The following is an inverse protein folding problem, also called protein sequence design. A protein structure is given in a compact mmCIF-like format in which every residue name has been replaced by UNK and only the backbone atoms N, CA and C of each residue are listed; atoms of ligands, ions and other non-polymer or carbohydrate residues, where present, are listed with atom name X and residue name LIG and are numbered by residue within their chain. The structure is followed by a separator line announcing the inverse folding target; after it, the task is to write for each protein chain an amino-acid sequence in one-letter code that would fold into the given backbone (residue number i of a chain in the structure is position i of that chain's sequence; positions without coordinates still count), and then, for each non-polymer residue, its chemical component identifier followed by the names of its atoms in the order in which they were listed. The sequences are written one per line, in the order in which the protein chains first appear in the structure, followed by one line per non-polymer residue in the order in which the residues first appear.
data_IF_784103607667
#
_entry.id   IF_784103607667
#
_cell.length_a   1.000
_cell.length_b   1.000
_cell.length_c   1.000
_cell.angle_alpha   90.00
_cell.angle_beta   90.00
_cell.angle_gamma   90.00
#
_symmetry.space_group_name_H-M   'P 1'
#
loop_
_entity.id
_entity.type
_entity.pdbx_description
1 polymer ?
#
# COMPACT_ATOMS: atom_id res chain seq x y z
N UNK A 1 43.86 -1.47 -32.88
CA UNK A 1 43.22 0.01 -32.68
C UNK A 1 42.84 0.03 -31.79
N UNK A 2 42.98 0.42 -30.13
CA UNK A 2 42.12 0.93 -29.18
C UNK A 2 42.12 2.01 -29.62
N UNK A 3 40.86 2.43 -29.89
CA UNK A 3 40.25 4.16 -29.21
C UNK A 3 39.87 4.18 -27.85
N UNK A 4 40.96 4.54 -27.43
CA UNK A 4 40.71 5.39 -26.06
C UNK A 4 39.23 6.35 -25.86
N UNK A 5 38.45 6.05 -25.16
CA UNK A 5 37.32 7.23 -24.93
C UNK A 5 37.55 7.75 -23.93
N UNK A 6 38.27 8.87 -24.26
CA UNK A 6 38.44 9.80 -23.18
C UNK A 6 37.28 10.72 -22.77
N UNK A 7 36.13 10.18 -21.27
CA UNK A 7 35.28 10.95 -21.25
C UNK A 7 35.74 12.84 -20.79
N UNK A 8 35.96 13.50 -21.21
CA UNK A 8 36.15 14.62 -20.72
C UNK A 8 35.22 15.23 -19.76
N UNK A 9 34.68 15.49 -18.83
CA UNK A 9 34.31 16.09 -18.40
C UNK A 9 33.56 17.38 -18.79
N UNK A 10 31.87 17.49 -18.78
CA UNK A 10 31.84 18.60 -19.03
C UNK A 10 32.20 19.84 -18.47
N UNK A 11 32.61 21.19 -19.18
CA UNK A 11 33.06 22.31 -18.31
C UNK A 11 32.88 23.09 -17.53
N UNK A 12 31.01 22.85 -16.95
CA UNK A 12 30.77 23.16 -16.07
C UNK A 12 30.78 22.48 -14.30
N UNK A 13 31.37 21.59 -14.69
CA UNK A 13 31.94 20.51 -13.60
C UNK A 13 32.86 21.17 -12.85
N UNK A 14 33.97 21.44 -13.46
CA UNK A 14 35.30 22.69 -12.98
C UNK A 14 34.58 24.20 -12.20
N UNK A 15 33.44 24.22 -12.76
CA UNK A 15 32.18 26.02 -12.14
C UNK A 15 32.71 25.31 -10.83
N UNK A 16 31.82 24.21 -10.38
CA UNK A 16 31.19 23.83 -9.27
C UNK A 16 32.37 23.46 -8.08
N UNK A 17 33.55 23.31 -8.87
CA UNK A 17 34.61 22.70 -7.96
C UNK A 17 35.16 23.91 -7.67
N UNK A 18 34.95 24.96 -7.86
CA UNK A 18 35.59 25.94 -7.40
C UNK A 18 34.90 27.31 -6.50
N UNK A 19 33.79 26.65 -6.13
CA UNK A 19 32.44 27.45 -5.43
C UNK A 19 33.40 27.26 -3.27
N UNK A 20 33.64 28.61 -3.09
CA UNK A 20 33.88 28.19 -1.84
C UNK A 20 33.15 27.84 -0.57
N UNK A 21 32.04 27.70 -0.72
CA UNK A 21 30.87 28.46 0.00
C UNK A 21 29.74 27.39 0.38
N UNK A 22 30.03 25.85 -0.40
CA UNK A 22 29.02 24.81 0.35
C UNK A 22 29.87 23.82 2.10
N UNK A 23 30.25 24.96 2.37
CA UNK A 23 30.14 24.63 3.91
C UNK A 23 28.63 24.52 4.44
N UNK A 24 27.72 25.30 3.76
CA UNK A 24 26.24 25.35 4.07
C UNK A 24 25.62 23.97 4.63
N UNK A 25 26.07 22.93 4.03
CA UNK A 25 25.31 21.91 4.17
C UNK A 25 25.64 20.95 5.87
N UNK A 26 26.61 21.38 6.26
CA UNK A 26 26.97 21.15 7.96
C UNK A 26 26.48 22.15 9.16
N UNK A 27 25.98 23.24 8.11
CA UNK A 27 25.44 24.37 9.01
C UNK A 27 24.03 24.20 9.24
N UNK A 28 22.94 23.16 8.40
CA UNK A 28 21.91 23.06 8.49
C UNK A 28 21.89 21.90 9.40
N UNK A 29 23.20 21.42 9.89
CA UNK A 29 22.92 19.67 10.70
C UNK A 29 23.56 20.05 12.31
N UNK A 30 24.21 20.87 12.26
CA UNK A 30 24.42 21.13 14.00
C UNK A 30 25.20 23.06 14.28
N UNK A 31 24.67 23.35 15.14
CA UNK A 31 25.55 24.47 15.76
C UNK A 31 26.83 24.63 15.70
N UNK A 32 26.98 26.08 15.25
CA UNK A 32 28.64 25.75 15.33
C UNK A 32 29.56 25.88 16.41
N UNK A 33 29.02 25.95 17.24
CA UNK A 33 29.97 25.38 18.88
C UNK A 33 29.81 24.10 19.11
N UNK A 34 28.98 23.54 18.60
CA UNK A 34 28.95 22.01 18.42
C UNK A 34 29.83 21.07 17.51
N UNK A 35 30.31 21.99 17.33
CA UNK A 35 31.18 21.04 16.24
C UNK A 35 32.76 20.70 16.88
N UNK A 36 33.54 21.41 17.62
CA UNK A 36 34.70 21.53 18.51
C UNK A 36 34.94 20.49 19.26
N UNK A 37 33.62 20.31 19.93
CA UNK A 37 33.16 18.98 21.04
C UNK A 37 33.38 17.56 20.77
N UNK A 38 33.46 16.94 19.70
CA UNK A 38 33.05 15.68 19.21
C UNK A 38 33.68 15.10 18.54
N UNK A 39 35.13 14.58 18.65
CA UNK A 39 36.17 13.75 17.50
C UNK A 39 35.61 12.70 17.64
N UNK A 40 34.68 12.02 18.28
CA UNK A 40 34.17 10.56 18.24
C UNK A 40 33.25 10.46 16.70
N UNK A 41 32.60 11.87 16.63
CA UNK A 41 31.77 11.71 15.68
C UNK A 41 32.59 12.01 14.08
N UNK A 42 33.72 12.82 13.95
CA UNK A 42 34.15 12.60 13.17
C UNK A 42 35.10 11.19 12.88
N UNK A 43 35.59 10.39 13.47
CA UNK A 43 35.91 8.98 13.70
C UNK A 43 34.80 8.58 13.16
N UNK A 44 33.75 8.04 14.00
CA UNK A 44 32.54 7.49 13.32
C UNK A 44 32.19 7.63 11.84
N UNK A 45 32.07 9.15 11.75
CA UNK A 45 31.70 9.46 10.06
C UNK A 45 32.86 9.06 9.41
N UNK A 46 34.51 9.14 9.43
CA UNK A 46 35.16 8.28 8.84
C UNK A 46 35.48 6.67 8.75
N UNK A 47 34.92 6.22 9.71
CA UNK A 47 34.59 4.82 9.91
C UNK A 47 33.41 4.01 9.30
N UNK A 48 32.55 5.01 9.22
CA UNK A 48 31.11 4.77 8.42
C UNK A 48 31.12 5.24 6.80
N UNK A 49 32.12 6.00 6.53
CA UNK A 49 32.93 6.43 5.02
C UNK A 49 33.40 5.17 4.33
N UNK A 50 34.65 4.42 5.43
CA UNK A 50 34.97 3.52 5.07
C UNK A 50 34.41 2.03 4.78
N UNK A 51 33.66 2.11 5.63
CA UNK A 51 32.52 1.13 5.70
C UNK A 51 31.86 0.80 4.60
N UNK A 52 31.01 2.06 4.21
CA UNK A 52 30.43 2.40 3.02
C UNK A 52 30.87 2.12 1.91
N UNK A 53 32.13 2.48 1.68
CA UNK A 53 33.25 2.40 0.51
C UNK A 53 32.92 0.71 0.41
N UNK A 54 33.69 0.22 0.73
CA UNK A 54 34.11 -1.21 1.27
C UNK A 54 33.08 -1.99 0.71
N UNK A 55 31.61 -1.70 1.34
CA UNK A 55 30.62 -2.48 0.75
C UNK A 55 29.87 -2.35 -0.45
N UNK A 56 30.35 -0.84 -1.36
CA UNK A 56 30.52 -0.42 -2.42
C UNK A 56 31.57 -0.89 -3.34
N UNK A 57 32.56 -1.51 -3.04
CA UNK A 57 33.92 -1.89 -3.88
C UNK A 57 34.34 -0.94 -4.24
N UNK A 58 34.47 0.10 -3.46
CA UNK A 58 35.16 1.39 -4.24
C UNK A 58 36.16 1.69 -3.34
N UNK A 59 37.72 2.06 -4.40
CA UNK A 59 38.74 1.85 -3.74
C UNK A 59 39.44 2.99 -2.41
N UNK A 60 38.29 4.49 -3.64
CA UNK A 60 38.72 5.44 -2.21
C UNK A 60 37.04 5.79 -2.13
N UNK A 61 36.95 6.42 -0.25
CA UNK A 61 35.67 7.13 -0.43
C UNK A 61 35.56 8.24 -0.81
N UNK A 62 34.84 8.79 -2.15
CA UNK A 62 34.44 9.67 -2.63
C UNK A 62 33.76 10.65 -1.14
N UNK A 63 33.87 11.96 -0.67
CA UNK A 63 33.52 13.14 0.15
C UNK A 63 31.66 12.45 0.12
N UNK A 64 31.11 11.94 0.92
CA UNK A 64 29.73 11.96 1.24
C UNK A 64 28.72 12.94 0.24
N UNK A 65 29.29 14.40 -0.21
CA UNK A 65 28.65 14.87 -0.83
C UNK A 65 28.57 14.85 -2.24
N UNK A 66 30.09 14.38 -2.70
CA UNK A 66 30.47 14.17 -3.98
C UNK A 66 29.05 12.33 -4.31
N UNK A 67 29.22 11.88 -3.58
CA UNK A 67 28.28 10.17 -3.80
C UNK A 67 26.96 11.03 -3.77
N UNK A 68 26.45 11.37 -2.99
CA UNK A 68 24.78 12.27 -3.36
C UNK A 68 24.82 13.02 -4.48
N UNK A 69 25.60 13.72 -4.75
CA UNK A 69 25.83 14.47 -6.33
C UNK A 69 25.40 13.98 -7.07
N UNK A 70 26.35 12.89 -7.16
CA UNK A 70 26.51 11.59 -8.15
C UNK A 70 25.17 10.51 -7.97
N UNK A 71 24.68 10.67 -7.00
CA UNK A 71 23.01 9.87 -7.08
C UNK A 71 21.46 10.78 -7.22
N UNK A 72 21.85 12.23 -7.59
CA UNK A 72 21.24 12.95 -7.68
C UNK A 72 21.43 13.51 -8.96
N UNK A 73 22.12 13.88 -9.27
CA UNK A 73 22.55 15.04 -10.31
C UNK A 73 23.03 14.50 -11.94
N UNK A 74 23.36 13.36 -11.59
CA UNK A 74 24.64 12.74 -12.99
C UNK A 74 23.30 11.97 -14.25
N UNK A 75 24.06 12.12 -15.40
CA UNK A 75 22.56 11.78 -16.17
C UNK A 75 22.26 10.34 -15.85
N UNK A 76 21.32 9.90 -16.67
CA UNK A 76 20.67 8.92 -15.93
C UNK A 76 21.04 6.93 -16.21
N UNK A 77 22.03 7.35 -17.37
CA UNK A 77 22.97 5.40 -17.09
C UNK A 77 23.82 5.98 -15.94
N UNK A 78 24.56 6.90 -15.58
CA UNK A 78 24.96 7.21 -14.25
C UNK A 78 24.14 6.62 -13.00
N UNK A 79 23.11 7.44 -13.36
CA UNK A 79 22.41 7.23 -12.22
C UNK A 79 21.94 5.97 -11.31
N UNK A 80 21.69 4.46 -12.53
CA UNK A 80 20.56 3.54 -12.87
C UNK A 80 21.92 2.76 -11.70
N UNK A 81 22.86 2.66 -12.06
CA UNK A 81 23.89 2.14 -11.53
C UNK A 81 24.20 1.91 -9.89
N UNK A 82 24.18 3.92 -9.65
CA UNK A 82 24.43 3.74 -8.19
C UNK A 82 23.48 4.20 -7.16
N UNK A 83 22.49 4.45 -8.04
CA UNK A 83 20.91 3.90 -7.36
C UNK A 83 20.39 2.78 -6.89
N UNK A 84 20.63 1.80 -7.78
CA UNK A 84 20.77 0.61 -7.76
C UNK A 84 21.58 0.27 -6.60
N UNK A 85 22.42 0.81 -6.39
CA UNK A 85 23.82 -0.14 -4.89
C UNK A 85 23.29 0.62 -3.89
N UNK A 86 22.55 2.32 -3.89
CA UNK A 86 21.74 2.59 -3.06
C UNK A 86 20.87 1.79 -2.49
N UNK A 87 19.80 1.89 -3.29
CA UNK A 87 18.71 1.04 -2.94
C UNK A 87 18.97 -0.25 -2.42
N UNK A 88 19.82 -1.35 -3.03
CA UNK A 88 20.44 -2.49 -2.48
C UNK A 88 21.02 -2.40 -1.00
N UNK A 89 21.73 -1.45 -1.29
CA UNK A 89 22.21 -1.37 0.57
C UNK A 89 21.17 -0.62 1.47
N UNK A 90 19.88 0.04 0.95
CA UNK A 90 19.55 0.63 2.14
C UNK A 90 18.43 -0.35 2.17
N UNK A 91 18.24 -1.14 1.15
CA UNK A 91 17.47 -2.73 1.33
C UNK A 91 17.79 -4.01 2.42
N UNK A 92 19.62 -3.86 1.86
CA UNK A 92 19.90 -4.67 3.20
C UNK A 92 20.29 -3.99 4.83
N UNK A 93 20.31 -3.01 4.47
CA UNK A 93 20.30 -1.97 6.04
C UNK A 93 18.68 -2.07 6.88
N UNK A 94 17.95 -2.08 6.33
CA UNK A 94 16.63 -2.61 6.40
C UNK A 94 16.10 -3.95 6.98
N UNK A 95 16.73 -4.78 5.61
CA UNK A 95 16.56 -5.87 6.23
C UNK A 95 16.96 -6.88 7.11
N UNK A 96 18.48 -6.01 7.71
CA UNK A 96 19.56 -5.84 8.88
C UNK A 96 18.85 -6.07 10.15
N UNK A 97 18.05 -4.18 10.21
CA UNK A 97 17.46 -4.07 10.88
C UNK A 97 15.98 -4.75 11.65
N UNK A 98 15.37 -5.56 10.75
CA UNK A 98 14.11 -6.05 10.52
C UNK A 98 14.45 -7.19 11.10
N UNK A 99 15.81 -8.06 10.70
CA UNK A 99 16.05 -9.11 11.20
C UNK A 99 16.50 -9.07 12.87
N UNK A 100 17.02 -8.25 13.50
CA UNK A 100 17.60 -7.38 14.82
C UNK A 100 16.26 -7.45 15.36
N UNK A 101 15.28 -6.70 14.87
CA UNK A 101 14.10 -6.56 15.99
C UNK A 101 12.97 -7.57 15.52
N UNK A 102 13.42 -8.95 14.46
CA UNK A 102 12.92 -10.00 14.98
C UNK A 102 13.39 -11.02 16.33
N UNK A 103 14.82 -11.03 16.02
CA UNK A 103 15.53 -11.17 16.62
C UNK A 103 15.00 -11.23 17.90
N UNK A 104 15.04 -9.73 18.70
CA UNK A 104 14.78 -9.59 19.77
C UNK A 104 12.89 -9.95 20.41
N UNK A 105 12.28 -9.61 18.86
CA UNK A 105 10.79 -9.96 19.67
C UNK A 105 10.55 -11.27 19.85
N UNK A 106 11.17 -12.45 18.73
CA UNK A 106 11.34 -13.80 18.61
C UNK A 106 10.61 -14.29 19.79
N UNK A 107 11.75 -14.31 21.37
CA UNK A 107 10.97 -14.63 22.67
C UNK A 107 9.78 -14.29 23.25
N UNK A 108 10.24 -13.16 23.10
CA UNK A 108 8.47 -12.37 24.00
C UNK A 108 7.51 -12.72 23.22
N UNK A 109 7.48 -13.12 21.87
CA UNK A 109 6.55 -13.40 21.09
C UNK A 109 6.06 -15.19 21.85
N UNK A 110 7.34 -15.91 21.15
CA UNK A 110 7.03 -17.29 21.88
C UNK A 110 6.48 -17.22 23.22
N UNK A 111 6.97 -16.53 24.64
CA UNK A 111 6.90 -16.06 25.77
C UNK A 111 5.17 -15.95 25.73
N UNK A 112 4.42 -14.85 25.10
CA UNK A 112 3.13 -14.67 24.76
C UNK A 112 2.32 -15.92 24.25
N UNK A 113 2.72 -16.43 22.91
CA UNK A 113 2.06 -17.69 22.49
C UNK A 113 1.81 -18.62 23.41
N UNK A 114 2.67 -18.97 24.26
CA UNK A 114 2.14 -20.08 25.63
C UNK A 114 1.12 -19.95 26.37
N UNK A 115 1.31 -18.29 26.65
CA UNK A 115 0.32 -17.86 27.66
C UNK A 115 -0.69 -17.39 27.35
N UNK A 116 -0.60 -16.86 25.66
CA UNK A 116 -2.10 -16.20 25.74
C UNK A 116 -2.25 -16.62 24.16
N UNK A 117 -3.90 -17.48 24.16
CA UNK A 117 -4.48 -17.66 23.11
C UNK A 117 -4.92 -16.66 21.97
N UNK A 118 -4.47 -15.55 21.22
CA UNK A 118 -4.89 -14.27 20.53
C UNK A 118 -6.03 -14.74 20.09
N UNK A 119 -6.32 -15.80 19.59
CA UNK A 119 -7.24 -15.72 18.72
C UNK A 119 -8.76 -16.09 19.60
N UNK A 120 -8.80 -16.97 20.99
CA UNK A 120 -9.68 -16.51 21.55
C UNK A 120 -9.60 -15.29 22.03
N UNK A 121 -8.69 -14.76 22.53
CA UNK A 121 -9.19 -13.25 23.30
C UNK A 121 -9.04 -12.38 22.25
N UNK A 122 -8.93 -12.34 21.04
CA UNK A 122 -9.76 -11.48 20.12
C UNK A 122 -11.48 -12.03 19.56
N UNK A 123 -11.38 -13.12 19.97
CA UNK A 123 -12.91 -13.51 19.58
C UNK A 123 -14.14 -12.47 21.29
N UNK A 124 -13.41 -13.07 22.11
CA UNK A 124 -14.04 -12.26 23.92
C UNK A 124 -13.72 -10.81 23.30
N UNK A 125 -13.15 -10.35 23.03
CA UNK A 125 -12.73 -8.49 22.77
C UNK A 125 -14.00 -8.32 21.56
N UNK A 126 -13.91 -8.80 20.96
CA UNK A 126 -15.43 -8.81 19.76
C UNK A 126 -16.59 -8.94 19.96
N UNK A 127 -16.88 -10.28 20.83
CA UNK A 127 -17.70 -10.71 21.68
C UNK A 127 -18.36 -9.49 23.13
N UNK A 128 -17.43 -8.73 23.55
CA UNK A 128 -17.66 -7.85 24.34
C UNK A 128 -17.91 -6.17 23.55
N UNK A 129 -17.71 -6.10 22.07
CA UNK A 129 -17.86 -5.24 21.77
C UNK A 129 -19.44 -5.29 20.85
N UNK A 130 -19.73 -5.99 20.43
CA UNK A 130 -20.87 -6.22 19.91
C UNK A 130 -22.23 -6.04 21.07
N UNK A 131 -21.68 -6.31 22.30
CA UNK A 131 -22.70 -5.23 23.73
C UNK A 131 -22.68 -3.90 23.97
N UNK A 132 -21.68 -3.30 23.16
CA UNK A 132 -21.42 -1.54 23.67
C UNK A 132 -23.11 -1.27 22.87
N UNK A 133 -23.42 -1.60 21.51
CA UNK A 133 -24.64 -0.59 21.05
C UNK A 133 -25.86 -1.54 21.95
N UNK A 134 -26.15 -2.31 23.25
CA UNK A 134 -26.91 -2.87 23.47
C UNK A 134 -26.18 -1.96 24.74
N UNK A 135 -25.84 -1.15 25.36
CA UNK A 135 -25.78 -0.05 26.16
C UNK A 135 -26.40 0.91 26.09
N UNK A 136 -27.05 1.38 27.36
CA UNK A 136 -27.23 3.05 27.49
C UNK A 136 -26.96 3.64 26.93
N UNK A 137 -27.77 4.67 26.51
CA UNK A 137 -26.62 6.67 25.87
C UNK A 137 -26.05 6.79 27.25
N UNK A 138 -26.63 6.90 28.40
CA UNK A 138 -26.04 6.90 29.36
C UNK A 138 -24.43 6.56 29.84
N UNK A 139 -24.46 5.19 29.45
CA UNK A 139 -23.59 4.06 30.19
C UNK A 139 -22.22 4.55 29.15
N UNK A 140 -22.62 5.14 27.78
CA UNK A 140 -21.93 5.16 26.68
C UNK A 140 -21.18 6.53 26.79
N UNK A 141 -21.94 7.71 27.45
CA UNK A 141 -21.65 8.69 27.49
C UNK A 141 -20.39 9.00 28.76
N UNK A 142 -20.80 7.87 29.67
CA UNK A 142 -19.57 7.76 30.79
C UNK A 142 -18.70 7.45 30.68
N UNK A 143 -18.71 5.81 29.97
CA UNK A 143 -17.24 5.88 29.13
C UNK A 143 -16.69 6.58 28.56
N UNK A 144 -17.24 7.56 27.49
CA UNK A 144 -16.25 8.68 26.76
C UNK A 144 -15.84 9.74 27.67
N UNK A 145 -16.88 10.07 28.80
CA UNK A 145 -16.38 11.02 29.28
C UNK A 145 -15.38 10.49 30.43
N UNK A 146 -15.14 9.59 30.50
CA UNK A 146 -13.83 8.83 31.30
C UNK A 146 -12.88 8.63 30.36
N UNK A 147 -12.81 8.42 29.54
CA UNK A 147 -11.66 7.78 28.70
C UNK A 147 -11.19 9.33 28.04
N UNK A 148 -12.20 9.98 27.64
CA UNK A 148 -11.45 11.49 26.99
C UNK A 148 -10.49 12.39 27.88
N UNK A 149 -10.70 12.74 29.32
CA UNK A 149 -9.38 12.78 29.85
C UNK A 149 -7.97 11.95 30.15
N UNK A 150 -8.73 10.66 30.41
CA UNK A 150 -7.41 9.93 30.45
C UNK A 150 -6.63 9.72 29.43
N UNK A 151 -7.13 10.14 27.83
CA UNK A 151 -6.69 10.41 26.43
C UNK A 151 -5.91 11.67 26.55
N UNK A 152 -6.42 12.72 27.20
CA UNK A 152 -5.91 14.00 27.31
C UNK A 152 -4.50 14.33 27.99
N UNK A 153 -4.58 13.13 29.09
CA UNK A 153 -3.47 13.33 30.14
C UNK A 153 -2.28 12.77 29.47
N UNK A 154 -2.47 11.43 28.67
CA UNK A 154 -1.67 10.62 27.87
C UNK A 154 -1.43 11.64 26.63
N UNK A 155 -2.10 12.62 25.80
CA UNK A 155 -1.29 12.97 24.82
C UNK A 155 -0.43 14.68 25.56
N UNK A 156 -1.03 15.31 26.65
CA UNK A 156 -0.55 16.37 26.77
C UNK A 156 0.44 16.75 27.63
N UNK A 157 0.93 15.37 28.42
CA UNK A 157 1.89 15.07 29.46
C UNK A 157 3.12 14.70 29.06
N UNK A 158 3.78 16.30 29.15
CA UNK A 158 5.72 15.90 28.80
C UNK A 158 6.54 15.00 29.40
N UNK A 159 6.84 13.91 28.79
CA UNK A 159 7.88 12.99 29.08
C UNK A 159 9.50 13.51 29.62
N UNK A 160 10.08 12.77 29.83
CA UNK A 160 11.44 13.16 29.91
C UNK A 160 12.25 12.17 28.68
N UNK A 161 12.97 12.24 27.95
CA UNK A 161 13.46 11.41 27.02
C UNK A 161 13.69 10.06 26.98
N UNK A 162 14.27 9.57 28.39
CA UNK A 162 13.88 8.24 28.76
C UNK A 162 12.50 7.80 28.84
N UNK A 163 11.53 8.20 29.48
CA UNK A 163 10.58 7.99 29.56
C UNK A 163 9.54 7.54 28.29
N UNK A 164 9.77 9.21 27.38
CA UNK A 164 9.56 9.04 25.96
C UNK A 164 9.81 7.57 25.33
N UNK A 165 10.81 7.67 25.14
CA UNK A 165 11.37 6.14 24.61
C UNK A 165 10.90 4.64 25.15
N UNK A 166 11.10 4.75 26.43
CA UNK A 166 10.08 3.28 27.43
C UNK A 166 8.25 3.68 27.02
N UNK A 167 8.10 4.42 26.81
CA UNK A 167 6.72 4.96 26.14
C UNK A 167 6.41 4.31 24.88
N UNK A 168 7.23 4.73 23.82
CA UNK A 168 6.91 4.41 22.36
C UNK A 168 7.40 3.02 22.18
N UNK A 169 8.30 2.61 23.00
CA UNK A 169 8.61 0.81 23.00
C UNK A 169 7.25 0.53 23.25
N UNK A 170 6.64 0.32 24.81
CA UNK A 170 5.38 -0.05 24.95
C UNK A 170 4.36 0.14 23.85
N UNK A 171 4.29 1.11 23.24
CA UNK A 171 3.23 1.83 22.07
C UNK A 171 3.44 0.57 21.33
N UNK A 172 5.16 0.04 20.52
CA UNK A 172 5.11 -0.36 19.41
C UNK A 172 4.93 -2.13 20.10
N UNK A 173 5.19 -2.48 20.95
CA UNK A 173 5.19 -3.67 21.72
C UNK A 173 3.44 -4.21 21.75
N UNK A 174 2.29 -2.88 22.12
CA UNK A 174 1.56 -3.17 21.71
C UNK A 174 0.94 -3.39 20.40
N UNK A 175 1.05 -2.83 19.82
CA UNK A 175 0.21 -2.53 18.59
C UNK A 175 1.20 -3.71 18.17
N UNK A 176 2.31 -4.73 18.04
CA UNK A 176 2.67 -5.87 17.51
C UNK A 176 2.18 -7.00 18.05
N UNK A 177 1.91 -6.96 19.50
CA UNK A 177 0.54 -7.57 20.01
C UNK A 177 -0.61 -7.97 18.90
N UNK A 178 -1.18 -7.16 19.21
CA UNK A 178 -2.76 -6.72 18.39
C UNK A 178 -2.68 -6.58 17.50
N UNK A 179 -2.13 -6.74 16.23
CA UNK A 179 -1.70 -6.84 14.78
C UNK A 179 -1.47 -8.19 14.55
N UNK A 180 -1.50 -8.82 15.66
CA UNK A 180 -1.41 -10.66 15.51
C UNK A 180 -2.70 -10.91 16.34
N UNK A 181 -4.17 -10.72 16.68
CA UNK A 181 -5.06 -10.67 17.30
C UNK A 181 -5.81 -10.40 16.00
N UNK A 182 -7.02 -11.86 15.51
CA UNK A 182 -7.79 -11.25 14.65
C UNK A 182 -9.07 -10.40 15.72
N UNK A 183 -9.99 -9.67 14.06
CA UNK A 183 -10.87 -9.06 14.64
C UNK A 183 -11.01 -7.74 14.36
N UNK A 184 -12.42 -7.10 14.73
CA UNK A 184 -12.64 -6.06 14.47
C UNK A 184 -11.78 -4.93 15.36
N UNK A 185 -12.08 -5.25 16.66
CA UNK A 185 -11.20 -5.25 17.96
C UNK A 185 -10.30 -4.68 17.98
N UNK A 186 -9.87 -5.66 17.43
CA UNK A 186 -7.87 -5.85 17.77
C UNK A 186 -7.71 -4.76 16.30
N UNK A 187 -8.23 -4.37 15.34
CA UNK A 187 -7.91 -3.29 14.21
C UNK A 187 -8.32 -1.69 14.96
N UNK A 188 -9.49 -1.85 15.58
CA UNK A 188 -9.86 -0.26 16.20
C UNK A 188 -8.56 0.37 17.03
N UNK A 189 -8.06 -0.75 17.97
CA UNK A 189 -7.57 -0.85 19.04
C UNK A 189 -6.13 -0.41 18.44
N UNK A 190 -5.30 -0.64 17.11
CA UNK A 190 -4.10 -0.29 16.26
C UNK A 190 -4.58 0.89 16.27
N UNK A 191 -5.71 1.51 15.27
CA UNK A 191 -5.94 2.52 14.77
C UNK A 191 -5.75 4.09 16.19
N UNK A 192 -6.40 2.93 17.36
CA UNK A 192 -6.26 3.98 18.52
C UNK A 192 -4.72 4.41 19.02
N UNK A 193 -3.93 3.44 19.24
CA UNK A 193 -2.50 3.57 19.20
C UNK A 193 -2.35 4.71 18.73
N UNK A 194 -2.57 4.30 17.20
CA UNK A 194 -1.74 5.38 16.45
C UNK A 194 -2.30 6.75 16.61
N UNK A 195 -3.55 6.84 16.65
CA UNK A 195 -4.13 8.22 16.95
C UNK A 195 -3.56 8.66 17.93
N UNK A 196 -3.24 7.74 19.64
CA UNK A 196 -2.75 9.00 20.25
C UNK A 196 -0.86 9.06 20.39
N UNK A 197 -0.50 8.35 19.67
CA UNK A 197 0.68 8.50 19.04
C UNK A 197 0.40 9.98 18.18
N UNK A 198 0.13 9.97 17.27
CA UNK A 198 -0.08 11.43 16.27
C UNK A 198 -0.66 12.71 16.92
N UNK A 199 -1.91 12.85 17.92
CA UNK A 199 -2.30 13.73 18.73
C UNK A 199 -1.01 13.69 19.78
N UNK A 200 -0.35 12.92 19.89
CA UNK A 200 1.26 13.60 21.31
C UNK A 200 1.69 13.77 20.22
N UNK A 201 2.53 13.76 19.19
CA UNK A 201 3.27 14.13 18.27
C UNK A 201 2.81 15.82 18.00
N UNK A 202 1.08 16.07 17.36
CA UNK A 202 1.38 17.34 16.80
C UNK A 202 1.10 17.88 18.38
N UNK A 203 0.45 17.79 19.55
CA UNK A 203 0.79 18.21 20.84
C UNK A 203 2.41 18.38 20.98
N UNK A 204 3.20 18.28 21.35
CA UNK A 204 4.36 18.49 21.38
C UNK A 204 4.77 19.46 20.17
N UNK A 205 4.46 19.46 18.90
CA UNK A 205 4.62 19.84 17.88
C UNK A 205 4.53 21.67 17.92
N UNK A 206 3.13 21.84 18.57
CA UNK A 206 2.87 23.17 18.62
C UNK A 206 3.52 23.71 19.72
N UNK A 207 3.40 23.06 21.20
CA UNK A 207 3.65 23.06 22.28
C UNK A 207 5.23 23.45 22.44
N UNK A 208 5.77 22.75 22.06
CA UNK A 208 7.45 22.50 21.98
C UNK A 208 8.40 23.05 21.09
N UNK A 209 8.03 23.19 20.10
CA UNK A 209 8.91 23.49 18.19
C UNK A 209 8.39 24.65 17.64
N UNK A 210 7.43 25.31 18.09
CA UNK A 210 7.07 26.47 17.06
C UNK A 210 8.28 27.62 17.69
N UNK A 211 8.81 28.31 16.66
CA UNK A 211 10.18 29.03 17.34
C UNK A 211 9.60 30.50 17.08
N UNK A 212 8.43 30.81 18.15
CA UNK A 212 7.77 32.02 17.93
C UNK A 212 8.55 33.27 18.21
N UNK A 213 9.76 33.21 18.94
CA UNK A 213 10.55 34.12 18.80
C UNK A 213 11.31 35.02 17.86
N UNK A 214 11.60 34.25 16.93
CA UNK A 214 11.93 33.99 15.32
C UNK A 214 11.16 34.38 14.25
N UNK A 215 10.48 35.35 13.39
CA UNK A 215 9.40 35.86 12.65
C UNK A 215 10.09 34.73 11.35
N UNK A 216 11.44 34.70 11.03
CA UNK A 216 11.48 33.82 9.52
C UNK A 216 11.07 32.34 10.15
N UNK A 217 12.51 31.98 11.31
CA UNK A 217 11.80 30.45 11.50
C UNK A 217 10.89 30.30 11.95
N UNK A 218 9.50 30.86 11.95
CA UNK A 218 8.33 30.57 12.57
C UNK A 218 7.25 30.77 11.02
N UNK A 219 7.73 31.52 10.19
CA UNK A 219 7.03 31.42 8.98
C UNK A 219 7.34 29.67 8.13
N UNK A 220 8.70 29.25 8.34
CA UNK A 220 8.98 28.47 7.41
C UNK A 220 8.24 26.90 8.43
N UNK A 221 8.17 27.19 10.05
CA UNK A 221 7.97 25.86 10.73
C UNK A 221 5.97 26.32 10.22
N UNK A 222 5.58 26.83 10.05
CA UNK A 222 3.86 27.33 9.65
C UNK A 222 3.79 26.51 8.66
N UNK A 223 4.89 26.94 7.65
CA UNK A 223 4.61 26.17 6.03
C UNK A 223 4.88 24.25 6.26
N UNK A 224 5.81 23.93 6.74
CA UNK A 224 6.29 22.74 7.49
C UNK A 224 4.84 22.33 8.18
N UNK A 225 4.47 22.64 9.07
CA UNK A 225 3.45 22.64 9.85
C UNK A 225 1.86 22.10 8.91
N UNK A 226 1.95 23.32 8.23
CA UNK A 226 0.60 22.98 7.35
C UNK A 226 0.65 21.50 6.80
N UNK A 227 1.96 20.96 5.58
CA UNK A 227 2.35 20.15 5.43
C UNK A 227 2.10 18.66 6.11
N UNK A 228 2.63 18.72 7.52
CA UNK A 228 2.56 17.85 8.76
C UNK A 228 0.96 17.09 8.57
N UNK A 229 0.00 18.49 8.99
CA UNK A 229 -1.42 18.83 9.48
C UNK A 229 -2.13 17.86 7.89
N UNK A 230 -1.58 18.45 6.69
CA UNK A 230 -2.56 17.90 5.73
C UNK A 230 -2.22 16.34 5.41
N UNK A 231 -0.83 15.56 5.83
CA UNK A 231 -0.62 14.39 5.96
C UNK A 231 -1.32 13.98 7.01
N UNK A 232 -1.52 14.14 8.47
CA UNK A 232 -2.29 13.49 9.60
C UNK A 232 -4.11 13.67 8.97
N UNK A 233 -4.22 14.78 8.23
CA UNK A 233 -5.56 14.74 7.87
C UNK A 233 -5.61 13.49 7.11
N UNK A 234 -4.62 12.92 5.66
CA UNK A 234 -5.02 11.89 4.74
C UNK A 234 -4.91 11.06 5.62
N UNK A 235 -4.14 10.49 7.14
CA UNK A 235 -4.06 9.72 7.73
C UNK A 235 -5.14 9.15 8.48
N UNK A 236 -5.48 10.55 9.00
CA UNK A 236 -7.12 10.45 9.88
C UNK A 236 -8.28 9.61 8.46
N UNK A 237 -8.64 10.53 7.23
CA UNK A 237 -9.24 9.91 6.15
C UNK A 237 -9.15 8.60 6.01
N UNK A 238 -8.05 8.09 6.08
CA UNK A 238 -7.54 6.51 5.49
C UNK A 238 -8.03 5.44 7.10
N UNK A 239 -8.24 5.87 8.18
CA UNK A 239 -8.28 5.51 9.39
C UNK A 239 -9.65 5.34 9.29
N UNK A 240 -10.54 6.50 9.24
CA UNK A 240 -12.04 6.31 8.96
C UNK A 240 -12.42 5.65 7.85
N UNK A 241 -11.76 5.48 6.50
CA UNK A 241 -11.66 4.87 5.71
C UNK A 241 -11.91 3.12 5.86
N UNK A 242 -10.59 2.95 6.63
CA UNK A 242 -10.49 1.43 7.08
C UNK A 242 -10.56 0.98 7.86
N UNK A 243 -11.64 1.84 9.13
CA UNK A 243 -11.52 1.27 10.33
C UNK A 243 -12.74 0.07 10.73
N UNK A 244 -13.89 -0.07 9.43
CA UNK A 244 -14.40 -0.96 9.75
C UNK A 244 -14.76 -1.71 8.43
N UNK A 245 -13.94 -3.06 8.58
CA UNK A 245 -13.49 -4.16 7.20
C UNK A 245 -15.35 -4.66 7.27
N UNK A 246 -15.22 -4.62 6.38
CA UNK A 246 -17.10 -5.27 5.83
C UNK A 246 -16.23 -7.08 5.84
N UNK A 247 -17.09 -8.16 6.33
CA UNK A 247 -16.96 -9.05 6.00
C UNK A 247 -18.67 -10.00 5.47
N UNK A 248 -18.28 -9.70 3.68
CA UNK A 248 -20.00 -10.22 3.41
C UNK A 248 -19.37 -11.64 2.56
N UNK A 249 -19.83 -12.39 3.77
CA UNK A 249 -20.18 -14.03 3.04
C UNK A 249 -20.99 -14.53 1.71
N UNK A 250 -20.40 -15.35 1.59
CA UNK A 250 -20.99 -15.57 -0.23
C UNK A 250 -22.92 -15.62 0.17
N UNK A 251 -23.71 -14.93 -0.96
CA UNK A 251 -24.93 -15.05 -1.10
C UNK A 251 -25.27 -16.45 -1.60
N UNK A 252 -26.15 -17.79 -1.06
CA UNK A 252 -26.16 -19.09 -1.52
C UNK A 252 -27.33 -19.02 -3.28
N UNK A 253 -26.44 -19.52 -3.90
CA UNK A 253 -27.45 -19.72 -4.94
C UNK A 253 -28.36 -20.92 -4.98
N UNK A 254 -30.01 -20.46 -5.46
CA UNK A 254 -30.60 -22.23 -5.44
C UNK A 254 -29.90 -23.06 -5.62
N UNK A 255 -30.46 -24.11 -5.17
CA UNK A 255 -29.97 -25.83 -5.15
C UNK A 255 -29.98 -25.94 -6.61
N UNK A 256 -31.53 -26.17 -7.33
CA UNK A 256 -31.66 -26.67 -8.64
C UNK A 256 -30.47 -25.69 -9.62
N UNK A 257 -29.85 -26.13 -10.23
CA UNK A 257 -29.04 -25.41 -11.43
C UNK A 257 -30.23 -24.89 -12.45
N UNK A 258 -31.43 -25.30 -12.80
CA UNK A 258 -32.38 -24.37 -13.52
C UNK A 258 -32.44 -23.48 -13.52
N UNK A 259 -32.55 -23.08 -11.97
CA UNK A 259 -33.15 -22.00 -11.61
C UNK A 259 -31.80 -20.56 -11.51
N UNK A 260 -30.72 -20.91 -12.30
CA UNK A 260 -29.08 -20.24 -12.08
C UNK A 260 -29.74 -19.84 -13.78
N UNK A 261 -29.35 -18.00 -13.43
CA UNK A 261 -29.35 -16.83 -14.46
C UNK A 261 -28.39 -17.15 -15.37
N UNK A 262 -29.05 -16.92 -17.13
CA UNK A 262 -28.09 -17.09 -17.76
C UNK A 262 -27.31 -15.58 -17.71
N UNK A 263 -25.66 -16.12 -18.37
CA UNK A 263 -24.49 -14.88 -18.05
C UNK A 263 -23.74 -14.83 -19.44
N UNK A 264 -23.61 -13.08 -19.53
CA UNK A 264 -22.95 -13.17 -20.77
C UNK A 264 -21.25 -12.51 -20.27
N UNK A 265 -20.44 -13.57 -20.53
CA UNK A 265 -18.97 -12.58 -20.37
C UNK A 265 -18.60 -11.69 -21.23
N UNK A 266 -18.19 -10.86 -20.84
CA UNK A 266 -17.54 -9.44 -21.85
C UNK A 266 -15.73 -9.11 -21.37
N UNK A 267 -15.30 -9.71 -22.39
CA UNK A 267 -13.48 -9.32 -22.27
C UNK A 267 -13.24 -8.29 -23.47
N UNK A 268 -13.54 -6.76 -23.21
CA UNK A 268 -13.02 -6.01 -24.58
C UNK A 268 -11.62 -5.95 -24.19
N UNK A 269 -11.22 -5.72 -25.86
CA UNK A 269 -9.41 -5.74 -26.01
C UNK A 269 -9.35 -4.84 -27.25
N UNK A 270 -8.40 -4.05 -27.28
CA UNK A 270 -7.81 -3.44 -28.45
C UNK A 270 -6.59 -3.51 -28.85
N UNK A 271 -5.26 -3.32 -28.67
CA UNK A 271 -3.81 -3.26 -28.79
C UNK A 271 -3.09 -4.48 -28.14
N UNK A 272 -3.93 -4.70 -26.94
CA UNK A 272 -3.08 -6.29 -26.18
C UNK A 272 -2.97 -7.39 -27.02
N UNK A 273 -1.80 -8.10 -27.06
CA UNK A 273 -1.28 -9.23 -27.83
C UNK A 273 -1.88 -10.35 -27.37
N UNK A 274 -2.48 -11.54 -28.41
CA UNK A 274 -3.41 -12.20 -27.85
C UNK A 274 -2.79 -13.35 -26.33
N UNK A 275 -1.28 -13.60 -26.36
CA UNK A 275 -0.52 -13.74 -25.08
C UNK A 275 -1.09 -13.41 -23.86
N UNK A 276 -2.03 -12.06 -23.86
CA UNK A 276 -2.22 -11.72 -22.93
C UNK A 276 -4.12 -12.02 -22.89
N UNK A 277 -4.92 -12.07 -24.38
CA UNK A 277 -6.23 -12.12 -24.07
C UNK A 277 -6.41 -13.73 -23.96
N UNK A 278 -5.40 -14.71 -24.58
CA UNK A 278 -5.61 -15.88 -24.49
C UNK A 278 -5.73 -16.76 -22.92
N UNK A 279 -5.35 -16.41 -21.84
CA UNK A 279 -5.39 -17.27 -20.52
C UNK A 279 -6.70 -16.10 -20.01
N UNK A 280 -7.22 -15.15 -20.26
CA UNK A 280 -8.07 -14.69 -19.83
C UNK A 280 -9.73 -15.20 -20.42
N UNK A 281 -9.94 -15.79 -21.62
CA UNK A 281 -10.89 -16.38 -22.30
C UNK A 281 -10.93 -17.86 -21.90
N UNK A 282 -9.87 -18.64 -22.15
CA UNK A 282 -9.17 -20.18 -21.47
C UNK A 282 -9.80 -20.31 -20.01
N UNK A 283 -9.80 -19.39 -19.52
CA UNK A 283 -10.39 -19.01 -17.64
C UNK A 283 -12.04 -18.93 -17.78
N UNK A 284 -12.13 -18.06 -18.33
CA UNK A 284 -13.64 -17.90 -18.37
C UNK A 284 -14.72 -19.26 -18.62
N UNK A 285 -14.27 -19.75 -19.68
CA UNK A 285 -14.19 -20.99 -20.61
C UNK A 285 -14.70 -22.37 -19.46
N UNK A 286 -13.51 -22.24 -18.34
CA UNK A 286 -13.20 -22.82 -17.12
C UNK A 286 -14.29 -22.42 -15.96
N UNK A 287 -15.44 -21.71 -15.87
CA UNK A 287 -15.71 -20.79 -14.50
C UNK A 287 -16.82 -22.09 -14.56
N UNK A 288 -17.21 -22.60 -13.20
CA UNK A 288 -18.05 -23.47 -12.71
C UNK A 288 -19.73 -22.61 -12.87
N UNK A 289 -20.24 -22.94 -13.95
CA UNK A 289 -21.57 -22.28 -14.66
C UNK A 289 -21.86 -23.46 -15.39
N UNK A 290 -23.17 -24.07 -15.62
CA UNK A 290 -23.95 -24.57 -16.57
C UNK A 290 -23.29 -23.99 -18.11
N UNK A 291 -23.22 -24.68 -19.13
CA UNK A 291 -22.82 -23.86 -20.52
C UNK A 291 -23.42 -23.48 -21.15
N UNK A 292 -25.14 -24.23 -21.03
CA UNK A 292 -25.60 -23.73 -22.09
C UNK A 292 -26.63 -22.19 -21.06
N UNK A 293 -26.34 -22.09 -20.42
CA UNK A 293 -26.66 -20.49 -19.66
C UNK A 293 -25.24 -19.74 -19.59
N UNK A 294 -24.22 -19.90 -20.43
CA UNK A 294 -22.51 -19.09 -20.49
C UNK A 294 -22.37 -18.92 -21.34
N UNK A 295 -22.91 -17.62 -21.82
CA UNK A 295 -22.02 -17.18 -23.11
C UNK A 295 -20.84 -16.17 -23.33
N UNK A 296 -20.21 -16.12 -23.70
CA UNK A 296 -18.05 -15.72 -23.86
C UNK A 296 -18.48 -14.99 -25.08
N UNK A 297 -17.98 -13.66 -24.67
CA UNK A 297 -17.75 -12.46 -25.93
C UNK A 297 -16.57 -11.80 -26.14
N UNK A 298 -15.87 -12.16 -26.81
CA UNK A 298 -14.46 -11.48 -26.82
C UNK A 298 -14.68 -10.42 -28.14
N UNK A 299 -15.07 -8.63 -27.60
CA UNK A 299 -14.77 -7.29 -28.09
C UNK A 299 -14.00 -6.39 -28.95
N UNK A 300 -13.47 -6.74 -29.81
CA UNK A 300 -12.50 -6.35 -30.40
C UNK A 300 -12.33 -5.30 -30.91
N UNK A 301 -11.69 -4.11 -30.22
CA UNK A 301 -11.78 -2.72 -30.82
C UNK A 301 -10.81 -3.02 -31.76
N UNK A 302 -9.57 -3.63 -32.05
CA UNK A 302 -8.55 -3.59 -32.84
C UNK A 302 -8.63 -4.38 -34.05
N UNK A 303 -10.16 -4.99 -34.15
CA UNK A 303 -10.35 -6.15 -35.31
C UNK A 303 -9.41 -6.69 -35.99
N UNK A 304 -9.05 -7.77 -35.07
CA UNK A 304 -7.67 -8.42 -35.40
C UNK A 304 -7.94 -10.03 -36.08
N UNK A 305 -7.71 -9.93 -37.27
CA UNK A 305 -7.58 -11.66 -37.50
C UNK A 305 -7.28 -12.77 -37.00
N UNK A 306 -5.95 -12.24 -35.92
CA UNK A 306 -5.65 -13.41 -35.38
C UNK A 306 -6.20 -13.75 -33.86
N UNK A 307 -6.96 -12.87 -33.32
CA UNK A 307 -8.30 -13.31 -32.24
C UNK A 307 -9.32 -13.61 -32.94
N UNK A 308 -9.64 -12.87 -33.97
CA UNK A 308 -10.91 -13.83 -34.64
C UNK A 308 -11.12 -15.08 -34.59
N UNK A 309 -9.51 -15.70 -35.16
CA UNK A 309 -9.47 -16.86 -35.62
C UNK A 309 -8.85 -17.89 -34.39
N UNK A 310 -8.25 -17.08 -33.04
CA UNK A 310 -8.60 -17.92 -31.85
C UNK A 310 -9.91 -17.65 -31.12
N UNK A 311 -11.03 -17.17 -31.42
CA UNK A 311 -12.60 -17.83 -30.68
C UNK A 311 -12.89 -18.55 -31.26
N UNK A 312 -12.47 -18.48 -32.91
CA UNK A 312 -13.39 -19.65 -33.85
C UNK A 312 -12.88 -20.95 -33.01
N UNK A 313 -11.64 -20.89 -33.02
CA UNK A 313 -11.15 -22.07 -32.22
C UNK A 313 -11.38 -22.21 -30.71
N UNK A 314 -11.37 -21.36 -30.20
CA UNK A 314 -11.69 -21.64 -28.70
C UNK A 314 -13.65 -22.11 -28.49
N UNK A 315 -13.99 -21.72 -29.36
CA UNK A 315 -15.90 -21.32 -29.62
C UNK A 315 -16.32 -20.62 -29.19
N UNK A 316 -15.66 -19.43 -28.83
CA UNK A 316 -16.52 -17.97 -28.10
C UNK A 316 -16.99 -17.65 -29.48
N UNK A 317 -17.92 -16.26 -28.89
CA UNK A 317 -18.05 -15.50 -29.40
C UNK A 317 -17.38 -13.94 -29.65
N UNK A 318 -17.10 -14.22 -30.79
CA UNK A 318 -16.28 -12.57 -31.56
C UNK A 318 -17.06 -11.49 -32.11
N UNK A 319 -16.87 -10.41 -31.63
CA UNK A 319 -17.66 -9.23 -31.64
C UNK A 319 -16.52 -8.16 -32.10
N UNK A 320 -16.50 -6.89 -33.27
CA UNK A 320 -16.59 -5.71 -33.70
C UNK A 320 -16.99 -4.93 -33.91
N UNK A 321 -16.81 -3.29 -33.95
CA UNK A 321 -17.86 -2.30 -34.02
C UNK A 321 -17.19 -1.52 -35.57
N UNK A 322 -17.87 -0.79 -35.68
CA UNK A 322 -17.55 0.18 -36.73
C UNK A 322 -16.48 1.40 -36.79
N UNK A 323 -16.69 1.69 -35.45
CA UNK A 323 -15.58 2.88 -34.46
C UNK A 323 -15.51 2.61 -33.53
N UNK A 324 -14.67 3.20 -32.86
CA UNK A 324 -14.35 3.43 -31.32
C UNK A 324 -14.80 4.55 -30.56
N UNK A 325 -15.85 4.90 -30.94
CA UNK A 325 -15.88 6.15 -30.02
C UNK A 325 -16.66 5.37 -28.94
N UNK A 326 -16.31 6.48 -27.51
CA UNK A 326 -16.62 6.21 -25.85
C UNK A 326 -15.35 5.02 -25.69
N UNK A 327 -13.99 4.41 -26.48
CA UNK A 327 -13.53 3.73 -26.11
C UNK A 327 -13.78 2.31 -25.65
N UNK A 328 -13.88 1.64 -23.88
CA UNK A 328 -14.53 0.95 -23.05
C UNK A 328 -15.98 1.18 -23.62
N UNK A 329 -15.96 1.60 -22.71
CA UNK A 329 -17.68 1.72 -22.61
C UNK A 329 -18.35 1.93 -23.78
N UNK A 330 -18.40 2.33 -24.66
CA UNK A 330 -18.68 2.00 -26.27
C UNK A 330 -18.86 0.93 -26.76
N UNK A 331 -17.80 -0.23 -26.27
CA UNK A 331 -17.25 -1.16 -27.13
C UNK A 331 -18.64 -1.91 -26.06
N UNK A 332 -18.83 -1.92 -24.72
CA UNK A 332 -19.65 -3.04 -23.77
C UNK A 332 -21.16 -2.13 -24.82
N UNK A 333 -21.55 -1.14 -24.57
CA UNK A 333 -22.76 -0.75 -24.71
C UNK A 333 -23.18 -1.33 -26.55
N UNK A 334 -22.30 -1.82 -27.44
CA UNK A 334 -22.36 -2.11 -28.24
C UNK A 334 -22.63 -3.73 -28.33
N UNK A 335 -21.97 -4.40 -27.48
CA UNK A 335 -22.28 -5.47 -27.25
C UNK A 335 -23.48 -6.09 -26.56
N UNK A 336 -24.08 -4.92 -25.81
CA UNK A 336 -25.38 -5.21 -25.53
C UNK A 336 -26.83 -5.47 -26.36
N UNK A 337 -26.35 -4.80 -27.66
CA UNK A 337 -27.32 -5.21 -28.27
C UNK A 337 -27.07 -6.48 -29.18
N UNK A 338 -26.56 -7.85 -28.93
CA UNK A 338 -26.32 -8.68 -29.64
C UNK A 338 -26.31 -9.76 -28.58
N UNK A 339 -25.92 -9.48 -27.48
CA UNK A 339 -26.25 -10.50 -26.17
C UNK A 339 -27.56 -10.88 -25.44
N UNK A 340 -27.72 -11.69 -24.65
CA UNK A 340 -29.00 -11.78 -24.23
C UNK A 340 -29.19 -12.53 -22.89
N UNK A 341 -27.97 -12.49 -22.26
CA UNK A 341 -28.04 -13.40 -21.07
C UNK A 341 -28.60 -12.10 -19.76
N UNK A 342 -29.38 -12.58 -18.96
CA UNK A 342 -29.88 -11.78 -17.68
C UNK A 342 -28.57 -11.03 -16.74
N UNK A 343 -27.52 -11.07 -17.07
CA UNK A 343 -26.43 -10.68 -16.33
C UNK A 343 -25.44 -10.73 -17.35
N UNK A 344 -24.28 -9.57 -17.01
CA UNK A 344 -23.43 -9.21 -18.04
C UNK A 344 -22.30 -9.47 -16.79
N UNK A 345 -21.07 -10.26 -16.56
CA UNK A 345 -19.85 -10.02 -16.16
C UNK A 345 -19.05 -9.08 -17.09
N UNK A 346 -18.02 -8.88 -16.54
CA UNK A 346 -16.90 -7.86 -17.60
C UNK A 346 -15.69 -8.04 -16.64
N UNK A 347 -14.36 -8.58 -17.30
CA UNK A 347 -13.36 -9.16 -17.29
C UNK A 347 -12.36 -8.32 -18.16
N UNK A 348 -11.53 -7.44 -18.03
CA UNK A 348 -10.12 -6.93 -18.32
C UNK A 348 -9.37 -8.10 -19.37
N UNK A 349 -8.89 -7.88 -20.09
CA UNK A 349 -8.21 -8.59 -21.18
C UNK A 349 -7.27 -9.49 -20.47
N UNK A 350 -6.69 -8.93 -19.46
CA UNK A 350 -5.31 -9.57 -18.81
C UNK A 350 -6.11 -9.75 -17.13
N UNK A 351 -7.55 -9.94 -16.75
CA UNK A 351 -8.22 -10.32 -15.84
C UNK A 351 -8.55 -12.12 -15.89
N UNK A 352 -7.72 -12.83 -15.55
CA UNK A 352 -7.79 -14.01 -15.06
C UNK A 352 -9.24 -14.80 -14.06
N UNK A 353 -10.71 -14.62 -14.67
CA UNK A 353 -11.70 -15.29 -13.70
C UNK A 353 -11.14 -16.28 -12.96
N UNK A 354 -11.37 -16.42 -11.40
CA UNK A 354 -11.50 -17.80 -10.76
C UNK A 354 -12.93 -18.79 -10.99
N UNK A 355 -12.86 -19.66 -10.87
CA UNK A 355 -13.76 -21.22 -11.42
C UNK A 355 -14.49 -20.87 -10.62
N UNK A 356 -15.11 -20.54 -9.32
CA UNK A 356 -15.98 -19.81 -8.47
C UNK A 356 -16.24 -18.60 -8.60
N UNK A 357 -15.97 -18.03 -9.29
CA UNK A 357 -16.26 -15.91 -9.48
C UNK A 357 -18.04 -16.01 -9.78
N UNK A 358 -18.13 -16.90 -10.63
CA UNK A 358 -20.16 -17.06 -10.76
C UNK A 358 -21.34 -16.91 -9.71
N UNK A 359 -20.04 -18.12 -8.81
CA UNK A 359 -21.10 -18.71 -7.77
C UNK A 359 -20.65 -17.94 -6.46
N UNK A 360 -19.52 -17.24 -6.22
CA UNK A 360 -19.67 -16.39 -5.24
C UNK A 360 -20.16 -14.69 -5.35
N UNK A 361 -20.47 -14.65 -6.79
CA UNK A 361 -20.99 -13.67 -7.11
C UNK A 361 -22.63 -13.53 -7.65
N UNK A 362 -23.02 -14.38 -8.23
CA UNK A 362 -24.78 -14.44 -8.51
C UNK A 362 -25.54 -14.61 -7.29
N UNK A 363 -25.28 -15.11 -6.80
CA UNK A 363 -26.31 -14.82 -5.84
C UNK A 363 -26.74 -13.97 -4.76
N UNK A 364 -25.97 -12.49 -4.91
CA UNK A 364 -26.21 -11.53 -4.53
C UNK A 364 -27.10 -10.82 -4.98
N UNK A 365 -27.42 -11.08 -6.80
CA UNK A 365 -28.60 -10.34 -7.43
C UNK A 365 -30.06 -11.25 -7.18
N UNK A 366 -29.65 -12.59 -6.78
CA UNK A 366 -30.85 -13.19 -6.95
C UNK A 366 -31.69 -12.57 -5.67
N UNK A 367 -30.26 -12.65 -4.20
CA UNK A 367 -30.81 -12.07 -3.02
C UNK A 367 -31.71 -10.86 -2.65
N UNK A 368 -30.78 -9.91 -3.46
CA UNK A 368 -31.33 -8.30 -3.47
C UNK A 368 -31.37 -7.85 -5.00
N UNK A 369 -32.92 -7.78 -5.17
CA UNK A 369 -33.40 -6.92 -6.45
C UNK A 369 -33.00 -5.55 -7.31
N UNK A 370 -32.55 -4.85 -5.59
CA UNK A 370 -31.59 -3.77 -5.94
C UNK A 370 -30.31 -3.55 -6.05
N UNK A 371 -29.44 -4.53 -5.80
CA UNK A 371 -28.18 -5.15 -6.55
C UNK A 371 -28.13 -4.62 -8.29
N UNK A 372 -27.63 -4.13 -7.97
CA UNK A 372 -27.18 -3.43 -9.78
C UNK A 372 -25.62 -3.89 -10.19
N UNK A 373 -24.77 -3.85 -8.83
CA UNK A 373 -23.48 -4.11 -9.48
C UNK A 373 -22.78 -4.83 -8.30
N UNK A 374 -21.67 -5.88 -8.79
CA UNK A 374 -20.89 -6.83 -7.42
C UNK A 374 -19.69 -6.21 -7.89
N UNK A 375 -19.14 -5.54 -7.29
CA UNK A 375 -17.53 -6.29 -7.75
C UNK A 375 -16.43 -6.89 -6.89
N UNK A 376 -15.65 -7.46 -7.59
CA UNK A 376 -15.10 -8.54 -6.94
C UNK A 376 -13.30 -7.61 -6.56
N UNK A 377 -12.51 -8.43 -5.39
CA UNK A 377 -11.18 -7.57 -5.23
C UNK A 377 -9.69 -8.28 -6.59
N UNK A 378 -9.45 -7.08 -6.96
CA UNK A 378 -8.49 -7.93 -7.67
C UNK A 378 -7.16 -8.67 -7.10
N UNK A 379 -6.24 -9.59 -7.54
CA UNK A 379 -5.48 -9.89 -6.86
C UNK A 379 -4.08 -9.94 -7.81
N UNK A 380 -3.24 -9.50 -7.77
CA UNK A 380 -1.65 -9.28 -8.73
C UNK A 380 -1.38 -10.97 -8.34
N UNK A 381 -1.76 -12.21 -9.69
CA UNK A 381 -0.86 -13.09 -9.06
C UNK A 381 1.09 -13.42 -9.09
N UNK A 382 1.00 -12.02 -10.56
CA UNK A 382 2.48 -12.20 -10.37
C UNK A 382 3.03 -10.51 -9.82
N UNK A 383 4.70 -11.19 -9.10
CA UNK A 383 5.18 -9.99 -8.61
C UNK A 383 5.78 -8.97 -9.84
N UNK A 384 4.83 -7.42 -8.87
CA UNK A 384 5.50 -6.41 -9.45
C UNK A 384 6.94 -5.95 -9.72
N UNK A 385 7.33 -5.05 -10.59
CA UNK A 385 8.80 -4.51 -10.81
C UNK A 385 9.18 -4.55 -9.58
N UNK A 386 8.52 -3.40 -8.64
CA UNK A 386 8.83 -3.10 -7.39
C UNK A 386 9.14 -3.77 -6.24
N UNK A 387 8.36 -4.97 -6.32
CA UNK A 387 8.55 -5.97 -5.33
C UNK A 387 9.84 -6.73 -5.38
N UNK A 388 9.55 -6.90 -7.10
CA UNK A 388 11.02 -7.71 -7.50
C UNK A 388 12.17 -7.25 -7.06
N UNK A 389 12.37 -5.42 -7.20
CA UNK A 389 13.63 -4.96 -7.25
C UNK A 389 13.72 -4.71 -5.65
N UNK A 390 13.10 -4.63 -4.82
CA UNK A 390 12.73 -4.96 -3.09
C UNK A 390 13.16 -6.06 -2.76
N UNK A 391 13.33 -7.12 -3.66
CA UNK A 391 13.09 -8.44 -2.84
C UNK A 391 12.04 -8.81 -1.85
N UNK A 392 11.58 -8.38 -1.62
CA UNK A 392 10.03 -8.98 -0.86
C UNK A 392 9.59 -10.41 -1.33
N UNK A 393 9.24 -10.91 0.15
CA UNK A 393 9.11 -12.38 -0.33
C UNK A 393 7.61 -12.46 -0.04
N UNK A 394 7.27 -13.58 -0.64
CA UNK A 394 5.95 -14.34 -0.92
C UNK A 394 5.13 -14.18 0.36
N UNK A 395 4.31 -13.51 0.10
CA UNK A 395 3.22 -13.70 1.76
C UNK A 395 3.40 -12.62 2.69
N UNK A 396 4.76 -11.51 2.06
CA UNK A 396 4.21 -9.71 2.34
C UNK A 396 3.44 -9.20 1.97
N UNK A 397 2.75 -8.22 2.13
CA UNK A 397 1.55 -7.67 2.09
C UNK A 397 2.37 -6.42 0.51
N UNK A 398 1.40 -6.64 -0.21
CA UNK A 398 1.48 -5.92 -1.68
C UNK A 398 0.76 -4.91 -1.48
N UNK A 399 0.90 -3.82 -2.12
CA UNK A 399 0.20 -2.68 -2.96
C UNK A 399 -1.09 -3.46 -3.16
N UNK A 400 -1.63 -4.07 -3.76
CA UNK A 400 -2.39 -4.59 -4.57
C UNK A 400 -3.39 -5.18 -3.25
N UNK A 401 -3.04 -6.36 -2.48
CA UNK A 401 -3.64 -6.08 -1.09
C UNK A 401 -4.17 -4.99 -0.23
N UNK A 402 -3.57 -3.97 -0.39
CA UNK A 402 -3.63 -2.64 0.63
C UNK A 402 -4.72 -2.50 -0.11
N UNK A 403 -4.91 -1.86 -1.35
CA UNK A 403 -5.58 -1.18 -2.47
C UNK A 403 -7.33 -1.71 -2.22
N UNK A 404 -7.07 -3.19 -3.14
CA UNK A 404 -8.18 -4.10 -3.28
C UNK A 404 -8.70 -4.68 -1.87
N UNK A 405 -7.88 -5.17 -1.03
CA UNK A 405 -8.60 -5.79 0.12
C UNK A 405 -8.75 -4.73 1.06
N UNK A 406 -7.98 -4.02 1.30
CA UNK A 406 -8.41 -2.59 2.18
C UNK A 406 -9.09 -1.60 2.35
N UNK A 407 -8.72 -0.97 1.17
CA UNK A 407 -9.24 0.73 0.80
C UNK A 407 -10.54 0.30 0.21
N UNK A 408 -10.89 -0.79 -0.47
CA UNK A 408 -11.54 -0.81 -1.45
C UNK A 408 -12.86 -1.12 -0.71
N UNK A 409 -12.94 -2.10 0.30
CA UNK A 409 -13.67 -2.94 1.04
C UNK A 409 -14.37 -1.87 2.66
N UNK A 410 -13.17 -0.58 2.39
CA UNK A 410 -13.89 0.62 3.07
C UNK A 410 -14.95 1.59 2.29
N UNK A 411 -14.05 1.53 0.84
CA UNK A 411 -15.05 2.41 0.32
C UNK A 411 -16.87 1.93 -0.01
N UNK A 412 -16.66 0.50 0.01
CA UNK A 412 -17.65 -0.08 -0.11
C UNK A 412 -18.84 -0.18 0.89
N UNK A 413 -18.05 -0.45 2.18
CA UNK A 413 -18.97 0.13 3.48
C UNK A 413 -19.65 1.77 3.68
N UNK A 414 -18.81 2.45 2.88
CA UNK A 414 -19.36 3.79 3.01
C UNK A 414 -20.45 3.89 1.57
N UNK A 415 -20.49 3.24 0.52
CA UNK A 415 -20.74 3.39 -0.18
C UNK A 415 -20.35 4.31 -1.76
N UNK A 416 -18.88 4.80 -1.38
CA UNK A 416 -18.24 5.12 -2.04
C UNK A 416 -17.44 4.30 -3.12
N UNK A 417 -17.70 3.11 -3.61
CA UNK A 417 -17.52 2.29 -4.49
C UNK A 417 -17.97 2.63 -5.83
N UNK A 418 -16.88 2.57 -6.86
CA UNK A 418 -16.97 2.96 -7.93
C UNK A 418 -16.40 1.97 -9.08
#
# INVERSE_FOLDING_TARGET
MREQNSTVAPRWVDHWRNLPNLKWWWLFVLPADQRKAIPILDDLALRLRAWVASQLGVEQPAPLRLWLWRVFVLPQAYQYQNTKSLLQFMARGIGDLKRFCQQLWAPVQSWLDARVDRAALGKRLDGLALKLPTMTLSLRLLIVFVCLPFLGVIVTTPLPPLDQALFAILMIGLAMFARQMPGKTARVFLLTLSLVATLRYLWWRVTATMPVDEPVDLFFALILFAAELYAVTILLLGYFQTAWPLNREEAPLPTDRNEWPSVDIYIPTYNEPLKVLRPTVLAALGLDWPADKLSIWVLDDGRRDDIKRFCEEAGVNFLIRPNNFHAKAGNLNHALQYSTGDYIAIFDCDHIPTRPFLRSTMGWFLKDPKCAVVQTPHHFFSPDPFRRNLGMKDGEPAEDMLFHGLLQDGNDFWNATF
#
